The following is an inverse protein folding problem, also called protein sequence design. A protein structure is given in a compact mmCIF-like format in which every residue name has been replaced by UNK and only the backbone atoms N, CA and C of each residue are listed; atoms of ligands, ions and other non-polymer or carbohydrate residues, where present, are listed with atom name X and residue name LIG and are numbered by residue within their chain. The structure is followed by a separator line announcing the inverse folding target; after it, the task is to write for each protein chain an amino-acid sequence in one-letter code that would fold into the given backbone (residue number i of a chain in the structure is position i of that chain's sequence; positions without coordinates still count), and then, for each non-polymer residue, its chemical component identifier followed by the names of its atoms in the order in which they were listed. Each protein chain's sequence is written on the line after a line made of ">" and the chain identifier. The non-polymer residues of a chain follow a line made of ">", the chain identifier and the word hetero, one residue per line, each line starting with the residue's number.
data_IF_580495597507
#
_entry.id   IF_580495597507
#
_cell.length_a   1.000
_cell.length_b   1.000
_cell.length_c   1.000
_cell.angle_alpha   90.00
_cell.angle_beta   90.00
_cell.angle_gamma   90.00
#
_symmetry.space_group_name_H-M   'P 1'
#
loop_
_entity.id
_entity.type
_entity.pdbx_description
1 polymer ?
#
# COMPACT_ATOMS: atom_id res chain seq x y z
N UNK A 1 -24.01 -15.14 -28.16
CA UNK A 1 -22.88 -14.10 -27.99
C UNK A 1 -22.55 -14.84 -26.58
N UNK A 2 -21.75 -14.92 -27.09
CA UNK A 2 -20.67 -15.55 -25.85
C UNK A 2 -20.05 -14.64 -24.87
N UNK A 3 -20.19 -14.65 -23.41
CA UNK A 3 -19.44 -13.84 -22.57
C UNK A 3 -18.31 -14.79 -22.31
N UNK A 4 -17.35 -14.41 -23.07
CA UNK A 4 -16.21 -15.26 -23.02
C UNK A 4 -15.81 -14.07 -21.78
N UNK A 5 -15.73 -15.11 -20.42
CA UNK A 5 -15.28 -14.71 -18.91
C UNK A 5 -13.55 -14.19 -19.65
N UNK A 6 -12.95 -12.89 -19.48
CA UNK A 6 -11.70 -12.67 -19.86
C UNK A 6 -11.20 -13.21 -17.68
N UNK A 7 -10.36 -14.08 -18.06
CA UNK A 7 -9.53 -13.68 -16.51
C UNK A 7 -9.14 -12.07 -16.13
N UNK A 8 -9.75 -12.39 -14.96
CA UNK A 8 -9.63 -10.95 -14.35
C UNK A 8 -7.94 -11.15 -13.96
N UNK A 9 -7.16 -10.91 -14.65
CA UNK A 9 -5.61 -11.26 -14.25
C UNK A 9 -5.02 -10.18 -14.01
N UNK A 10 -5.17 -9.12 -12.52
CA UNK A 10 -4.91 -8.49 -12.05
C UNK A 10 -3.41 -9.57 -11.53
N UNK A 11 -2.08 -9.14 -12.75
CA UNK A 11 -0.52 -9.22 -12.32
C UNK A 11 -0.30 -8.41 -11.36
N UNK A 12 -0.17 -8.56 -10.10
CA UNK A 12 0.72 -8.40 -9.28
C UNK A 12 2.25 -9.17 -9.57
N UNK A 13 2.58 -8.82 -10.92
CA UNK A 13 3.83 -9.20 -11.57
C UNK A 13 4.76 -8.05 -9.86
N UNK A 14 5.34 -8.69 -9.02
CA UNK A 14 6.47 -8.22 -7.83
C UNK A 14 7.69 -8.94 -9.43
N UNK A 15 7.94 -7.43 -9.82
CA UNK A 15 9.25 -7.97 -10.46
C UNK A 15 9.74 -6.24 -11.11
N UNK A 16 10.57 -5.53 -10.11
CA UNK A 16 11.35 -4.51 -10.46
C UNK A 16 10.46 -3.12 -9.84
N UNK A 17 10.16 -1.93 -8.71
CA UNK A 17 10.78 -0.74 -8.78
C UNK A 17 11.30 -0.52 -9.71
N UNK A 18 11.07 0.53 -10.73
CA UNK A 18 11.75 1.33 -11.54
C UNK A 18 12.95 1.84 -10.33
N UNK A 19 14.38 1.55 -10.59
CA UNK A 19 15.05 1.90 -10.06
C UNK A 19 15.34 3.50 -10.29
N UNK A 20 15.05 4.25 -9.81
CA UNK A 20 15.46 5.93 -9.68
C UNK A 20 16.79 5.88 -9.18
N UNK A 21 17.56 6.19 -9.77
CA UNK A 21 19.15 6.89 -9.42
C UNK A 21 18.89 7.94 -8.70
N UNK A 22 18.55 8.02 -7.54
CA UNK A 22 18.84 9.37 -6.51
C UNK A 22 18.37 9.21 -5.23
N UNK A 23 18.77 9.29 -4.07
CA UNK A 23 18.72 8.48 -2.70
C UNK A 23 17.95 9.89 -1.89
N UNK A 24 16.82 10.26 -2.79
CA UNK A 24 16.07 11.36 -1.78
C UNK A 24 14.45 10.80 -2.04
N UNK A 25 13.92 9.93 -0.87
CA UNK A 25 12.67 10.41 -0.36
C UNK A 25 11.56 9.11 -1.22
N UNK A 26 11.88 7.90 -1.33
CA UNK A 26 11.04 7.13 -2.05
C UNK A 26 9.80 7.28 -1.76
N UNK A 27 8.94 7.66 -2.89
CA UNK A 27 7.48 7.90 -3.11
C UNK A 27 6.41 6.01 -2.26
N UNK A 28 5.66 6.31 -2.13
CA UNK A 28 4.98 4.67 -2.06
C UNK A 28 5.18 3.81 -2.94
N UNK A 29 5.56 2.98 -2.48
CA UNK A 29 6.07 1.78 -3.33
C UNK A 29 4.86 1.10 -4.31
N UNK A 30 5.00 1.01 -5.31
CA UNK A 30 3.73 0.98 -6.56
C UNK A 30 3.08 -0.10 -6.26
N UNK A 31 3.50 -1.40 -5.74
CA UNK A 31 2.43 -2.62 -4.98
C UNK A 31 1.81 -2.23 -4.12
N UNK A 32 2.47 -1.57 -2.96
CA UNK A 32 1.71 -0.62 -2.13
C UNK A 32 0.49 -0.09 -2.37
N UNK A 33 0.87 0.84 -3.11
CA UNK A 33 0.05 2.20 -4.06
C UNK A 33 -1.48 0.91 -4.91
N UNK A 34 -0.95 -0.21 -5.55
CA UNK A 34 -2.25 -0.89 -6.31
C UNK A 34 -2.93 -2.14 -5.17
N UNK A 35 -1.97 -2.36 -3.56
CA UNK A 35 -3.01 -2.98 -2.80
C UNK A 35 -3.85 -2.05 -2.58
N UNK A 36 -3.63 -1.00 -2.01
CA UNK A 36 -4.47 -0.02 -1.22
C UNK A 36 -5.48 0.46 -2.11
N UNK A 37 -5.21 0.41 -3.38
CA UNK A 37 -6.57 0.90 -4.47
C UNK A 37 -7.69 -0.51 -4.69
N UNK A 38 -6.98 -1.78 -4.33
CA UNK A 38 -7.82 -2.77 -4.62
C UNK A 38 -8.97 -2.86 -3.68
N UNK A 39 -7.79 -2.97 -1.77
CA UNK A 39 -8.77 -2.68 -0.80
C UNK A 39 -9.55 -1.89 -0.59
N UNK A 40 -9.53 -0.64 -0.78
CA UNK A 40 -10.64 0.72 -0.51
C UNK A 40 -11.99 0.66 -1.90
N UNK A 41 -11.56 -0.44 -3.11
CA UNK A 41 -12.77 -0.77 -3.88
C UNK A 41 -13.92 -1.46 -2.89
N UNK A 42 -15.24 -1.32 -2.92
CA UNK A 42 -16.14 -1.44 -2.24
C UNK A 42 -17.25 -2.33 -3.51
N UNK A 43 -16.75 -2.22 -4.54
CA UNK A 43 -17.98 -2.61 -5.42
C UNK A 43 -17.09 -3.35 -6.67
N UNK A 44 -17.70 -4.50 -7.26
CA UNK A 44 -17.23 -4.98 -8.63
C UNK A 44 -16.93 -4.13 -9.72
N UNK A 45 -17.44 -3.05 -9.61
CA UNK A 45 -17.31 -2.33 -10.92
C UNK A 45 -16.24 -0.78 -10.25
N UNK A 46 -15.70 -0.39 -8.96
CA UNK A 46 -14.56 -0.11 -9.37
C UNK A 46 -13.18 -0.76 -9.25
N UNK A 47 -13.33 -2.59 -9.16
CA UNK A 47 -12.43 -3.20 -9.35
C UNK A 47 -12.68 -2.65 -10.85
N UNK A 48 -13.26 -3.32 -11.69
CA UNK A 48 -13.42 -3.27 -13.11
C UNK A 48 -12.81 -2.31 -13.97
N UNK A 49 -13.32 -0.96 -12.93
CA UNK A 49 -12.09 0.06 -13.62
C UNK A 49 -10.94 0.34 -13.20
N UNK A 50 -10.55 -0.06 -12.33
CA UNK A 50 -9.14 -0.33 -11.86
C UNK A 50 -8.08 -1.46 -13.03
N UNK A 51 -9.04 -2.46 -13.92
CA UNK A 51 -8.61 -3.10 -14.55
C UNK A 51 -8.75 -2.73 -16.17
N UNK A 52 -9.86 -1.49 -16.01
CA UNK A 52 -9.82 -1.15 -17.83
C UNK A 52 -8.60 0.37 -17.30
N UNK A 53 -8.12 0.71 -16.36
CA UNK A 53 -7.24 1.95 -16.13
C UNK A 53 -5.81 1.13 -16.65
N UNK A 54 -5.65 -0.21 -15.84
CA UNK A 54 -4.42 -0.74 -15.87
C UNK A 54 -4.87 -1.11 -17.69
N UNK A 55 -5.48 -1.48 -18.37
CA UNK A 55 -5.46 -2.16 -20.05
C UNK A 55 -4.86 -0.92 -20.54
N UNK A 56 -5.23 0.55 -20.12
CA UNK A 56 -5.00 1.28 -20.84
C UNK A 56 -3.75 2.09 -20.73
N UNK A 57 -3.50 2.01 -19.94
CA UNK A 57 -1.89 1.82 -19.45
C UNK A 57 -0.86 0.49 -19.93
N UNK A 58 0.87 0.41 -19.31
CA UNK A 58 1.03 -1.04 -19.59
C UNK A 58 0.50 -1.89 -19.05
N UNK A 59 -0.09 -2.07 -18.41
CA UNK A 59 -1.15 -3.19 -17.24
C UNK A 59 -0.60 -3.02 -15.92
N UNK A 60 -0.45 -2.02 -15.88
CA UNK A 60 0.17 -1.63 -14.51
C UNK A 60 -0.69 -0.44 -13.85
N UNK A 61 -1.62 -1.35 -12.42
CA UNK A 61 -2.84 -0.28 -11.71
C UNK A 61 -2.44 0.51 -10.54
N UNK A 62 -1.01 0.90 -11.00
CA UNK A 62 -0.76 1.66 -9.73
C UNK A 62 0.55 2.79 -10.38
N UNK A 63 1.02 2.67 -11.64
CA UNK A 63 2.07 3.60 -12.28
C UNK A 63 1.78 5.63 -11.95
N UNK A 64 0.25 5.75 -12.06
CA UNK A 64 0.06 6.68 -12.22
C UNK A 64 -1.06 6.86 -11.47
N UNK A 65 -1.46 8.02 -10.69
CA UNK A 65 -2.81 8.30 -9.81
C UNK A 65 -4.20 8.00 -10.44
N UNK A 66 -4.85 7.47 -9.82
CA UNK A 66 -5.84 7.38 -10.73
C UNK A 66 -6.91 8.40 -11.07
N UNK A 67 -7.61 8.36 -12.52
CA UNK A 67 -8.39 9.57 -12.99
C UNK A 67 -9.80 10.28 -11.78
N UNK A 68 -10.16 9.13 -11.19
CA UNK A 68 -10.72 8.80 -9.61
C UNK A 68 -9.97 9.55 -8.48
N UNK A 69 -10.08 10.90 -8.43
CA UNK A 69 -8.99 11.86 -7.18
C UNK A 69 -9.71 11.41 -5.95
N UNK A 70 -10.82 10.71 -5.67
CA UNK A 70 -11.22 10.92 -4.59
C UNK A 70 -11.11 9.10 -3.89
N UNK A 71 -10.60 8.76 -5.02
CA UNK A 71 -10.62 7.26 -4.99
C UNK A 71 -9.21 6.96 -4.54
N UNK A 72 -8.32 7.68 -5.48
CA UNK A 72 -6.73 7.69 -4.64
C UNK A 72 -6.81 8.56 -3.22
N UNK A 73 -7.61 9.62 -3.05
CA UNK A 73 -7.23 10.19 -1.91
C UNK A 73 -7.60 8.91 -0.47
N UNK A 74 -8.44 7.90 -1.04
CA UNK A 74 -9.25 6.88 0.26
C UNK A 74 -8.14 6.09 -0.07
N UNK A 75 -7.74 5.59 -0.92
CA UNK A 75 -6.46 4.92 -0.90
C UNK A 75 -5.02 5.01 -0.01
N UNK A 76 -4.92 6.69 -0.42
CA UNK A 76 -3.62 7.18 0.51
C UNK A 76 -3.92 7.07 2.09
N UNK A 77 -5.28 7.82 2.28
CA UNK A 77 -5.72 7.59 3.66
C UNK A 77 -5.83 6.23 4.45
N UNK A 78 -5.77 5.26 3.91
CA UNK A 78 -5.99 3.89 4.33
C UNK A 78 -4.38 3.37 4.54
N UNK A 79 -3.62 3.66 3.61
CA UNK A 79 -2.17 3.50 4.04
C UNK A 79 -1.78 4.23 5.47
N UNK A 80 -2.25 5.37 5.22
CA UNK A 80 -1.73 6.77 6.22
C UNK A 80 -2.04 6.18 7.54
N UNK A 81 -3.40 5.64 8.16
CA UNK A 81 -3.98 4.85 8.99
C UNK A 81 -3.14 3.40 9.24
N UNK A 82 -2.82 2.77 8.55
CA UNK A 82 -1.89 2.03 8.80
C UNK A 82 -0.72 1.72 9.00
N UNK A 83 0.03 2.73 8.37
CA UNK A 83 1.55 2.98 8.85
C UNK A 83 2.02 3.42 10.61
N UNK A 84 0.68 4.38 10.70
CA UNK A 84 0.45 5.24 11.59
C UNK A 84 0.26 4.51 12.44
N UNK A 85 -1.01 3.48 12.83
CA UNK A 85 -0.89 2.55 13.66
C UNK A 85 -0.02 1.35 13.63
N UNK A 86 0.87 1.28 13.27
CA UNK A 86 2.14 0.43 13.07
C UNK A 86 3.04 1.06 14.30
N UNK A 87 3.19 2.82 13.54
CA UNK A 87 4.50 3.30 13.98
C UNK A 87 4.10 3.06 15.71
N UNK A 88 2.47 3.59 16.11
CA UNK A 88 2.28 3.56 17.71
C UNK A 88 2.63 2.56 18.38
N UNK A 89 2.19 1.07 17.82
CA UNK A 89 2.50 -0.40 18.41
C UNK A 89 3.99 -0.39 18.56
N UNK A 90 4.62 0.23 17.45
CA UNK A 90 6.42 -0.19 17.92
C UNK A 90 6.82 0.97 18.87
N UNK A 91 6.19 2.04 18.78
CA UNK A 91 6.64 3.25 19.73
C UNK A 91 6.24 2.92 21.21
N UNK A 92 5.07 1.88 21.33
CA UNK A 92 4.55 1.30 22.74
C UNK A 92 5.75 0.37 23.00
N UNK A 93 6.24 -0.55 22.80
CA UNK A 93 7.03 -1.62 22.54
C UNK A 93 8.67 -1.48 22.34
N UNK A 94 8.98 -0.37 21.94
CA UNK A 94 10.37 0.33 22.29
C UNK A 94 10.39 0.72 23.66
N UNK A 95 9.63 1.55 24.03
CA UNK A 95 9.28 1.87 25.21
C UNK A 95 9.34 1.48 26.76
N UNK A 96 7.90 0.50 26.37
CA UNK A 96 8.28 -0.82 27.35
C UNK A 96 9.43 -1.91 27.81
N UNK A 97 9.94 -1.97 26.52
CA UNK A 97 11.49 -2.28 26.66
C UNK A 97 12.32 -1.53 27.61
N UNK A 98 12.56 -0.25 27.07
CA UNK A 98 13.58 0.61 27.38
C UNK A 98 12.95 0.52 29.09
N UNK A 99 12.06 0.63 29.85
CA UNK A 99 10.98 0.63 30.86
C UNK A 99 11.76 -0.44 31.58
N UNK A 100 11.73 -1.58 31.12
CA UNK A 100 12.15 -2.63 31.55
C UNK A 100 13.76 -2.79 31.62
N UNK A 101 14.31 -2.16 30.93
CA UNK A 101 15.94 -2.69 30.81
C UNK A 101 16.16 -1.44 32.51
N UNK A 102 15.49 -0.52 32.59
CA UNK A 102 15.48 0.45 33.90
C UNK A 102 15.16 0.27 34.62
N UNK A 103 14.66 -0.55 35.39
CA UNK A 103 13.73 -1.30 36.51
C UNK A 103 14.74 -2.22 36.75
N UNK A 104 15.34 -3.61 35.74
CA UNK A 104 16.83 -4.06 36.10
C UNK A 104 17.92 -3.48 36.75
N UNK A 105 18.01 -2.79 35.78
CA UNK A 105 19.40 -2.26 36.41
C UNK A 105 19.35 -1.60 37.48
N UNK A 106 18.11 -0.98 38.35
CA UNK A 106 18.26 -0.21 39.24
C UNK A 106 17.77 -1.17 40.42
N UNK A 107 17.56 -2.41 39.98
CA UNK A 107 17.86 -3.65 41.16
C UNK A 107 19.00 -4.35 41.59
N UNK A 108 20.04 -4.09 40.89
CA UNK A 108 21.41 -4.36 40.44
C UNK A 108 22.37 -3.55 40.68
N UNK A 109 22.04 -2.11 41.35
CA UNK A 109 22.94 -1.32 42.01
C UNK A 109 22.72 -1.39 43.46
#
# INVERSE_FOLDING_TARGET
>A
MSMDSVPLRIRLHSNLEVRFSDAQGRGIPQSIRAFARVLCSNSPQEINYLAMEAAENDGRVARRPLKDKSREIQAHQFLLSKITGLKDEYNASIKIRINVYSYVLERFI
#
